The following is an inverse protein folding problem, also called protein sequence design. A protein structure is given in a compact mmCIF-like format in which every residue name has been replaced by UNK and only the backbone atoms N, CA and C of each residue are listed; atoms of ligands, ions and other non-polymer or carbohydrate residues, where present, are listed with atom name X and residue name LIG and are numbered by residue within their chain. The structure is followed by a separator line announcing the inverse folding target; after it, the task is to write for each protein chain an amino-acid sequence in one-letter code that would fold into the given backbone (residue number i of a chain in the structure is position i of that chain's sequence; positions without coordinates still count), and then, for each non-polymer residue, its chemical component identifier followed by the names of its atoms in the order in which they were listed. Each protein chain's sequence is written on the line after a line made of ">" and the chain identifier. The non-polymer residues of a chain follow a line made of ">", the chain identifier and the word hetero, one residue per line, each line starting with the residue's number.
data_IF_301354909777
#
_entry.id   IF_301354909777
#
_cell.length_a   1.000
_cell.length_b   1.000
_cell.length_c   1.000
_cell.angle_alpha   90.00
_cell.angle_beta   90.00
_cell.angle_gamma   90.00
#
_symmetry.space_group_name_H-M   'P 1'
#
loop_
_entity.id
_entity.type
_entity.pdbx_description
1 polymer ?
#
# COMPACT_ATOMS: atom_id res chain seq x y z
N UNK A 1 28.69 -7.57 -2.54
CA UNK A 1 27.56 -7.17 -3.13
C UNK A 1 27.33 -5.82 -2.40
N UNK A 2 27.16 -4.79 -3.46
CA UNK A 2 26.53 -3.55 -3.39
C UNK A 2 25.73 -3.86 -2.17
N UNK A 3 25.52 -3.02 -1.05
CA UNK A 3 25.14 -2.64 -0.14
C UNK A 3 23.56 -1.35 -0.53
N UNK A 4 22.49 -2.28 -1.05
CA UNK A 4 21.75 -1.53 -1.62
C UNK A 4 20.59 -0.25 -0.68
N UNK A 5 20.36 0.46 -0.99
CA UNK A 5 20.19 1.62 0.46
C UNK A 5 18.39 0.87 0.10
N UNK A 6 17.94 1.31 1.67
CA UNK A 6 16.06 1.24 1.83
C UNK A 6 15.67 2.14 0.32
N UNK A 7 16.16 3.39 0.17
CA UNK A 7 15.47 4.25 -0.85
C UNK A 7 15.52 2.69 -2.24
N UNK A 8 16.78 2.87 -2.68
CA UNK A 8 16.90 1.93 -4.31
C UNK A 8 16.24 0.91 -4.12
N UNK A 9 15.74 -0.31 -2.88
CA UNK A 9 14.69 -1.41 -2.56
C UNK A 9 13.52 -0.73 -2.94
N UNK A 10 12.87 0.26 -2.37
CA UNK A 10 11.78 1.07 -2.21
C UNK A 10 11.37 1.36 -3.80
N UNK A 11 12.24 2.21 -4.49
CA UNK A 11 12.27 2.31 -5.69
C UNK A 11 11.98 1.32 -6.94
N UNK A 12 12.73 0.09 -6.70
CA UNK A 12 12.61 -1.09 -7.31
C UNK A 12 11.10 -1.99 -7.24
N UNK A 13 10.79 -1.52 -5.60
CA UNK A 13 9.34 -2.47 -5.59
C UNK A 13 7.91 -1.70 -6.19
N UNK A 14 8.10 -0.46 -6.23
CA UNK A 14 7.93 0.68 -7.20
C UNK A 14 7.61 0.43 -8.59
N UNK A 15 8.88 0.49 -8.54
CA UNK A 15 8.85 0.03 -10.23
C UNK A 15 8.44 -1.51 -10.96
N UNK A 16 8.90 -2.49 -10.07
CA UNK A 16 8.30 -3.71 -10.37
C UNK A 16 6.80 -4.20 -10.53
N UNK A 17 6.48 -3.45 -9.25
CA UNK A 17 4.62 -3.16 -8.96
C UNK A 17 4.04 -2.68 -10.08
N UNK A 18 4.65 -1.67 -10.68
CA UNK A 18 4.19 -1.33 -11.91
C UNK A 18 4.27 -1.68 -13.00
N UNK A 19 5.42 -2.76 -13.30
CA UNK A 19 5.12 -3.74 -14.60
C UNK A 19 4.23 -5.08 -14.22
N UNK A 20 3.39 -5.24 -13.46
CA UNK A 20 2.58 -6.09 -12.74
C UNK A 20 1.16 -5.08 -12.90
N UNK A 21 0.83 -4.37 -13.04
CA UNK A 21 -0.25 -3.27 -13.39
C UNK A 21 -0.91 -4.02 -14.59
N UNK A 22 -0.37 -4.05 -15.75
CA UNK A 22 -1.40 -4.45 -16.48
C UNK A 22 -2.32 -5.69 -16.59
N UNK A 23 -1.37 -7.04 -16.34
CA UNK A 23 -1.98 -8.24 -16.06
C UNK A 23 -2.86 -8.23 -14.92
N UNK A 24 -2.59 -7.69 -13.45
CA UNK A 24 -3.79 -7.14 -12.45
C UNK A 24 -4.84 -6.61 -12.99
N UNK A 25 -4.83 -5.44 -13.77
CA UNK A 25 -5.77 -4.52 -14.92
C UNK A 25 -7.02 -5.07 -15.09
N UNK A 26 -6.14 -6.56 -15.88
CA UNK A 26 -7.39 -7.15 -16.75
C UNK A 26 -7.60 -8.46 -16.31
N UNK A 27 -7.68 -8.81 -14.95
CA UNK A 27 -8.80 -9.30 -14.39
C UNK A 27 -10.09 -8.56 -13.59
N UNK A 28 -11.14 -9.47 -13.88
CA UNK A 28 -12.77 -8.85 -14.05
C UNK A 28 -13.12 -8.28 -12.87
N UNK A 29 -12.41 -8.34 -11.75
CA UNK A 29 -12.28 -7.93 -10.49
C UNK A 29 -11.58 -6.34 -10.25
N UNK A 30 -11.14 -5.81 -11.54
CA UNK A 30 -10.22 -4.82 -11.18
C UNK A 30 -11.01 -3.95 -12.47
N UNK A 31 -11.47 -4.18 -12.84
CA UNK A 31 -12.26 -3.31 -14.35
C UNK A 31 -12.57 -2.09 -14.24
N UNK A 32 -12.90 -1.58 -12.76
CA UNK A 32 -13.19 -0.45 -12.47
C UNK A 32 -11.79 0.90 -12.59
N UNK A 33 -10.66 0.11 -12.68
CA UNK A 33 -9.52 0.93 -12.42
C UNK A 33 -9.66 1.67 -13.69
N UNK A 34 -9.60 1.25 -14.61
CA UNK A 34 -9.29 1.93 -16.20
C UNK A 34 -7.65 2.20 -15.52
N UNK A 35 -6.72 0.99 -15.02
CA UNK A 35 -5.54 1.42 -15.34
C UNK A 35 -4.99 1.98 -13.99
N UNK A 36 -5.91 3.18 -13.40
CA UNK A 36 -5.42 3.94 -12.57
C UNK A 36 -5.36 4.10 -11.18
N UNK A 37 -4.03 3.43 -10.69
CA UNK A 37 -3.71 2.89 -9.38
C UNK A 37 -2.70 4.09 -8.84
N UNK A 38 -2.36 3.76 -7.41
CA UNK A 38 -1.23 4.29 -6.40
C UNK A 38 -0.49 3.13 -5.60
N UNK A 39 0.45 3.38 -5.45
CA UNK A 39 1.26 3.10 -4.34
C UNK A 39 1.96 4.23 -3.55
N UNK A 40 1.57 4.15 -2.49
CA UNK A 40 2.63 4.61 -1.48
C UNK A 40 3.57 4.03 -0.35
N UNK A 41 4.81 4.20 -0.08
CA UNK A 41 5.28 3.60 0.64
C UNK A 41 5.97 4.33 1.66
N UNK A 42 5.83 4.26 3.42
CA UNK A 42 6.56 4.49 4.14
C UNK A 42 7.62 3.93 4.96
N UNK A 43 8.68 4.07 4.93
CA UNK A 43 10.16 3.94 5.82
C UNK A 43 10.01 3.60 7.42
N UNK A 44 10.72 3.10 7.84
CA UNK A 44 11.16 3.47 9.85
C UNK A 44 11.40 4.91 10.00
N UNK A 45 12.01 5.66 9.14
CA UNK A 45 12.61 6.82 9.44
C UNK A 45 11.45 8.24 9.11
N UNK A 46 10.44 7.57 8.64
CA UNK A 46 8.77 7.87 8.17
C UNK A 46 8.99 9.06 6.72
N UNK A 47 9.76 8.38 5.86
CA UNK A 47 10.18 8.97 4.49
C UNK A 47 9.27 8.43 3.29
N UNK A 48 8.68 9.19 3.08
CA UNK A 48 7.95 8.85 2.20
C UNK A 48 7.87 8.88 0.61
N UNK A 49 7.55 7.42 -0.08
CA UNK A 49 7.80 6.86 -1.64
C UNK A 49 6.65 6.71 -2.24
N UNK A 50 6.44 7.54 -3.62
CA UNK A 50 4.95 7.02 -4.13
C UNK A 50 4.46 7.43 -5.66
N UNK A 51 4.09 6.83 -6.17
CA UNK A 51 4.14 6.78 -7.78
C UNK A 51 2.31 6.36 -7.97
N UNK A 52 2.07 7.49 -8.93
CA UNK A 52 0.66 7.01 -9.88
C UNK A 52 0.94 6.29 -10.81
N UNK A 53 -0.09 5.37 -11.38
CA UNK A 53 -0.28 5.21 -12.62
C UNK A 53 -1.14 5.70 -13.32
N UNK A 54 -1.26 5.31 -14.83
CA UNK A 54 -3.11 5.90 -15.60
C UNK A 54 -2.55 7.29 -15.73
N UNK A 55 -3.61 7.46 -16.67
CA UNK A 55 -3.79 8.88 -17.80
C UNK A 55 -4.53 10.21 -17.03
N UNK A 56 -6.03 9.22 -15.87
CA UNK A 56 -6.25 10.35 -15.46
C UNK A 56 -5.93 10.85 -14.35
N UNK A 57 -5.76 12.27 -13.96
CA UNK A 57 -5.09 13.38 -13.21
C UNK A 57 -5.76 12.85 -11.74
N UNK A 58 -7.28 12.88 -12.43
CA UNK A 58 -8.63 13.52 -11.44
C UNK A 58 -8.62 12.09 -10.57
N UNK A 59 -8.43 11.04 -11.32
CA UNK A 59 -8.81 9.68 -10.67
C UNK A 59 -7.79 9.49 -9.91
N UNK A 60 -6.63 9.49 -10.34
CA UNK A 60 -4.84 9.43 -9.35
C UNK A 60 -4.92 9.84 -8.21
N UNK A 61 -5.44 11.51 -8.74
CA UNK A 61 -5.57 12.25 -7.22
C UNK A 61 -6.40 11.42 -6.35
N UNK A 62 -7.38 11.21 -6.44
CA UNK A 62 -8.38 10.54 -5.72
C UNK A 62 -7.40 9.05 -4.88
N UNK A 63 -7.07 8.34 -5.72
CA UNK A 63 -6.65 6.85 -5.41
C UNK A 63 -4.72 7.06 -4.69
N UNK A 64 -4.46 8.19 -5.08
CA UNK A 64 -3.38 8.20 -4.25
C UNK A 64 -3.68 8.91 -2.66
N UNK A 65 -4.51 9.59 -2.43
CA UNK A 65 -5.13 9.76 -1.43
C UNK A 65 -5.63 8.86 -0.25
N UNK A 66 -5.84 7.40 -1.09
CA UNK A 66 -6.26 6.36 -0.42
C UNK A 66 -5.42 5.43 -0.28
N UNK A 67 -4.40 5.32 -1.18
CA UNK A 67 -3.15 4.76 -0.87
C UNK A 67 -2.18 5.20 0.21
N UNK A 68 -2.02 6.78 0.21
CA UNK A 68 -1.06 7.38 1.12
C UNK A 68 -2.06 7.08 2.85
N UNK A 69 -3.41 7.22 3.04
CA UNK A 69 -4.22 6.92 4.32
C UNK A 69 -3.90 5.60 4.50
N UNK A 70 -4.27 4.65 3.90
CA UNK A 70 -3.70 3.05 4.18
C UNK A 70 -2.08 2.80 4.55
N UNK A 71 -1.53 3.26 3.80
CA UNK A 71 0.26 3.43 4.21
C UNK A 71 0.64 4.32 5.86
N UNK A 72 -0.06 5.30 5.68
CA UNK A 72 -0.01 6.36 7.16
C UNK A 72 -0.75 5.39 8.14
N UNK A 73 -1.80 4.87 7.89
CA UNK A 73 -2.59 3.71 9.02
C UNK A 73 -1.92 3.26 9.53
N UNK A 74 -1.14 2.19 8.19
CA UNK A 74 -0.12 0.72 8.54
C UNK A 74 0.94 1.11 9.41
N UNK A 75 1.21 2.50 8.78
CA UNK A 75 2.90 2.79 9.77
C UNK A 75 2.67 3.49 11.55
N UNK A 76 1.33 3.96 11.68
CA UNK A 76 0.57 4.51 13.26
C UNK A 76 0.91 2.95 13.56
N UNK A 77 -0.08 2.30 12.91
CA UNK A 77 -0.78 1.12 13.44
C UNK A 77 -0.03 -0.09 13.87
N UNK A 78 0.78 -0.25 12.80
CA UNK A 78 1.56 -1.73 12.33
C UNK A 78 0.55 -2.43 11.47
N UNK A 79 -0.87 -2.65 11.72
CA UNK A 79 -1.80 -3.30 11.17
C UNK A 79 -2.29 -3.15 9.64
N UNK A 80 -2.83 -4.43 9.01
CA UNK A 80 -3.56 -4.28 7.79
C UNK A 80 -4.77 -3.59 7.54
N UNK A 81 -4.96 -2.66 7.40
CA UNK A 81 -5.93 -1.61 7.06
C UNK A 81 -7.25 -2.58 7.20
N UNK A 82 -7.61 -3.74 6.91
CA UNK A 82 -8.60 -4.22 6.58
C UNK A 82 -8.53 -4.93 8.23
N UNK A 83 -7.77 -5.27 8.97
CA UNK A 83 -7.11 -5.97 9.83
C UNK A 83 -7.45 -4.72 11.40
N UNK A 84 -7.02 -3.77 11.28
CA UNK A 84 -7.61 -2.23 12.10
C UNK A 84 -8.98 -2.01 12.22
N UNK A 85 -9.63 -2.03 11.06
CA UNK A 85 -10.96 -1.75 11.37
C UNK A 85 -12.12 -3.05 11.91
N UNK A 86 -11.63 -4.67 11.11
CA UNK A 86 -12.44 -5.14 12.31
C UNK A 86 -12.17 -5.34 13.51
N UNK A 87 -10.95 -4.85 14.27
CA UNK A 87 -10.24 -4.80 15.29
C UNK A 87 -11.16 -3.37 16.50
N UNK A 88 -11.12 -2.31 15.45
CA UNK A 88 -12.10 -1.48 15.97
C UNK A 88 -13.89 -1.64 16.41
N UNK A 89 -14.14 -2.38 15.25
CA UNK A 89 -15.61 -2.56 15.25
C UNK A 89 -15.93 -3.65 15.95
N UNK A 90 -14.91 -4.44 16.46
CA UNK A 90 -15.27 -5.65 18.08
C UNK A 90 -14.86 -4.59 19.10
N UNK A 91 -14.36 -3.78 19.32
CA UNK A 91 -13.92 -3.22 20.20
C UNK A 91 -12.55 -3.40 20.69
N UNK A 92 -11.91 -4.38 20.29
CA UNK A 92 -10.61 -4.83 20.77
C UNK A 92 -9.91 -3.54 20.44
N UNK A 93 -10.42 -2.39 20.00
CA UNK A 93 -9.05 -1.76 19.70
C UNK A 93 -9.62 0.05 19.66
N UNK A 94 -9.08 0.79 20.57
CA UNK A 94 -10.14 2.72 20.61
C UNK A 94 -9.06 3.03 19.50
N UNK A 95 -10.14 3.28 18.29
CA UNK A 95 -9.38 4.30 17.17
C UNK A 95 -8.51 5.68 17.72
N UNK A 96 -8.95 6.20 18.95
CA UNK A 96 -8.96 7.53 19.58
C UNK A 96 -7.45 7.42 20.38
N UNK A 97 -6.98 5.76 20.29
CA UNK A 97 -5.29 5.55 20.77
C UNK A 97 -4.01 5.53 19.64
N UNK A 98 -4.78 5.93 18.23
CA UNK A 98 -4.10 6.28 17.24
C UNK A 98 -3.82 7.23 16.65
N UNK A 99 -4.84 8.55 16.79
CA UNK A 99 -4.79 9.37 16.48
C UNK A 99 -5.45 9.71 15.00
N UNK A 100 -5.80 8.20 14.62
CA UNK A 100 -7.11 7.97 13.48
C UNK A 100 -7.91 7.90 13.63
N UNK A 101 -9.09 8.22 13.11
CA UNK A 101 -10.23 8.19 13.67
C UNK A 101 -11.40 8.35 12.04
N UNK A 102 -12.65 7.48 12.37
CA UNK A 102 -13.43 7.50 11.30
C UNK A 102 -14.11 9.39 10.86
N UNK A 103 -14.18 9.90 9.82
CA UNK A 103 -13.96 8.66 8.56
C UNK A 103 -12.31 8.90 7.94
N UNK A 104 -12.07 8.95 9.10
CA UNK A 104 -10.04 9.28 8.35
C UNK A 104 -9.58 7.93 7.89
N UNK A 105 -9.90 7.01 8.98
CA UNK A 105 -8.85 5.58 8.91
C UNK A 105 -9.85 4.94 7.52
N UNK A 106 -9.03 4.23 6.76
CA UNK A 106 -9.23 3.36 5.48
C UNK A 106 -9.72 1.86 6.40
N UNK A 107 -10.63 1.50 6.19
CA UNK A 107 -11.78 0.32 6.92
C UNK A 107 -11.56 -0.47 5.89
N UNK A 108 -11.30 -0.62 4.30
CA UNK A 108 -11.08 -1.85 3.62
C UNK A 108 -9.34 -2.65 2.93
N UNK A 109 -8.91 -3.06 2.47
CA UNK A 109 -7.94 -3.95 2.45
C UNK A 109 -7.38 -3.22 1.08
N UNK A 110 -5.61 -3.07 1.46
CA UNK A 110 -4.88 -2.59 0.33
C UNK A 110 -3.61 -1.49 0.97
N UNK A 111 -4.01 -1.45 2.78
CA UNK A 111 -2.57 -1.56 3.62
C UNK A 111 -2.13 -2.80 4.23
N UNK A 112 -0.53 -2.70 4.28
CA UNK A 112 -0.17 -3.78 4.98
C UNK A 112 1.25 -3.58 5.39
N UNK A 113 1.83 -4.18 6.16
CA UNK A 113 3.39 -4.13 7.09
C UNK A 113 3.69 -4.70 6.03
N UNK A 114 4.91 -4.42 5.75
CA UNK A 114 6.10 -5.63 4.69
C UNK A 114 7.53 -5.93 5.65
N UNK A 115 8.20 -6.61 6.05
CA UNK A 115 9.19 -6.73 6.57
C UNK A 115 10.24 -7.74 5.52
N UNK A 116 11.13 -6.79 4.76
CA UNK A 116 12.14 -7.37 4.12
C UNK A 116 13.18 -8.51 4.70
N UNK A 117 13.37 -9.13 3.48
CA UNK A 117 14.04 -10.32 4.11
C UNK A 117 15.74 -10.16 5.24
N UNK A 118 15.96 -8.60 4.74
CA UNK A 118 17.28 -8.35 5.75
C UNK A 118 16.67 -7.67 6.80
N UNK A 119 15.59 -7.64 7.22
CA UNK A 119 14.70 -7.27 8.04
C UNK A 119 14.08 -5.49 7.96
N UNK A 120 14.67 -5.14 7.21
CA UNK A 120 13.79 -3.65 6.73
C UNK A 120 12.07 -3.49 6.94
N UNK A 121 11.75 -2.70 7.93
CA UNK A 121 9.97 -2.85 7.90
C UNK A 121 9.62 -1.40 7.43
N UNK A 122 8.56 -1.64 5.94
CA UNK A 122 7.74 -0.68 5.48
C UNK A 122 6.53 -0.92 5.54
N UNK A 123 5.44 0.16 6.03
CA UNK A 123 4.09 0.63 5.67
C UNK A 123 4.06 0.69 4.32
N UNK A 124 3.14 -0.16 3.87
CA UNK A 124 2.62 0.15 2.63
C UNK A 124 0.89 0.08 2.24
N UNK A 125 1.09 1.20 1.38
CA UNK A 125 -0.76 1.65 0.78
C UNK A 125 -0.75 1.17 -0.77
N UNK A 126 -1.50 0.21 -0.92
CA UNK A 126 -1.63 0.57 -2.80
C UNK A 126 -3.19 0.80 -2.90
N UNK A 127 -4.01 0.85 -3.79
CA UNK A 127 -4.83 1.47 -4.30
C UNK A 127 -5.51 1.82 -5.65
N UNK A 128 -6.63 1.13 -5.71
CA UNK A 128 -7.12 1.39 -7.33
C UNK A 128 -7.79 -0.18 -8.02
N UNK A 129 -7.26 -1.22 -7.39
CA UNK A 129 -7.82 -2.74 -7.58
C UNK A 129 -8.82 -2.79 -5.99
N UNK A 130 -9.27 -3.76 -6.87
CA UNK A 130 -9.67 -4.64 -5.19
C UNK A 130 -8.40 -4.82 -4.28
N UNK A 131 -9.47 -4.86 -2.92
CA UNK A 131 -8.74 -4.95 -1.67
C UNK A 131 -7.52 -5.83 -1.72
N UNK A 132 -7.59 -7.18 -2.01
CA UNK A 132 -6.90 -8.65 -2.47
C UNK A 132 -5.78 -8.28 -3.31
N UNK A 133 -5.84 -7.61 -4.66
CA UNK A 133 -5.37 -7.61 -5.45
C UNK A 133 -4.06 -6.33 -4.80
N UNK A 134 -4.78 -5.48 -4.69
CA UNK A 134 -3.87 -4.36 -3.78
C UNK A 134 -2.65 -4.87 -3.25
N UNK A 135 -3.09 -5.77 -2.14
CA UNK A 135 -2.22 -6.34 -1.16
C UNK A 135 -1.10 -7.40 -1.95
N UNK A 136 -1.75 -8.13 -2.66
CA UNK A 136 -1.17 -9.70 -3.80
C UNK A 136 -0.36 -8.59 -4.36
N UNK A 137 -0.92 -7.36 -5.10
CA UNK A 137 0.57 -7.09 -6.47
C UNK A 137 1.98 -6.53 -5.72
N UNK A 138 2.01 -5.95 -4.53
CA UNK A 138 2.72 -5.49 -3.53
C UNK A 138 4.20 -6.78 -3.36
N UNK A 139 2.98 -7.80 -2.98
CA UNK A 139 3.71 -8.91 -2.43
C UNK A 139 4.55 -9.89 -3.46
N UNK A 140 3.87 -9.94 -4.51
CA UNK A 140 4.04 -10.47 -6.01
C UNK A 140 5.69 -9.50 -6.46
N UNK A 141 5.58 -8.22 -6.24
CA UNK A 141 6.56 -7.33 -6.64
C UNK A 141 7.93 -7.37 -6.00
N UNK A 142 7.86 -7.84 -4.45
CA UNK A 142 9.04 -7.72 -3.50
C UNK A 142 9.46 -9.52 -3.70
N UNK A 143 8.68 -10.56 -3.95
CA UNK A 143 9.00 -11.82 -4.77
C UNK A 143 10.21 -12.17 -5.85
N UNK A 144 9.80 -11.34 -6.59
CA UNK A 144 10.17 -11.09 -8.30
C UNK A 144 11.41 -10.68 -7.39
N UNK A 145 11.74 -9.17 -7.18
CA UNK A 145 13.13 -8.77 -6.60
C UNK A 145 13.56 -10.02 -5.26
N UNK A 146 13.20 -10.91 -5.07
CA UNK A 146 14.61 -11.76 -4.19
C UNK A 146 14.73 -10.66 -2.83
N UNK A 147 14.31 -9.73 -2.96
CA UNK A 147 14.47 -8.87 -1.38
C UNK A 147 13.33 -9.03 -0.25
#
# INVERSE_FOLDING_TARGET
>A
MSNTTTKEKIEAIIETAGKLIPSTNAMPQNSWSDGNVAICIIDEAGNIYGKLYGKDKVKNRRTYDLAWKKASQVWITGLKTGEFEKKVFNGELKEGDFGIQAPDFIGWQGGQPIVLKDGTRLAVGFSGFSGESDLEIVVKAIEELGI
#
